data_IF_408349590749
#
_entry.id   IF_408349590749
#
_cell.length_a   1.000
_cell.length_b   1.000
_cell.length_c   1.000
_cell.angle_alpha   90.00
_cell.angle_beta   90.00
_cell.angle_gamma   90.00
#
_symmetry.space_group_name_H-M   'P 1'
#
loop_
_entity.id
_entity.type
_entity.pdbx_description
1 polymer ?
#
# COMPACT_ATOMS: atom_id res chain seq x y z
N UNK A 1 -11.34 43.79 -56.85
CA UNK A 1 -10.28 44.50 -57.74
C UNK A 1 -9.16 44.87 -56.30
N UNK A 2 -8.23 44.87 -56.58
CA UNK A 2 -7.24 45.36 -55.98
C UNK A 2 -6.75 44.54 -54.48
N UNK A 3 -5.98 43.63 -54.13
CA UNK A 3 -4.87 42.98 -54.23
C UNK A 3 -3.36 43.97 -53.76
N UNK A 4 -2.80 43.05 -53.59
CA UNK A 4 -1.66 43.81 -53.35
C UNK A 4 -1.11 44.63 -52.21
N UNK A 5 -0.64 44.33 -50.95
CA UNK A 5 0.74 44.76 -50.58
C UNK A 5 0.78 44.08 -48.72
N UNK A 6 2.29 44.08 -49.19
CA UNK A 6 3.01 43.76 -48.12
C UNK A 6 3.24 42.25 -47.09
N UNK A 7 4.64 41.89 -46.84
CA UNK A 7 5.60 42.26 -47.36
C UNK A 7 6.84 40.84 -46.90
N UNK A 8 7.90 40.50 -47.28
CA UNK A 8 8.74 39.34 -47.46
C UNK A 8 9.63 40.13 -46.64
N UNK A 9 9.95 39.22 -45.59
CA UNK A 9 11.13 39.10 -44.54
C UNK A 9 12.05 38.29 -44.89
N UNK A 10 13.98 38.87 -45.27
CA UNK A 10 14.96 37.88 -45.04
C UNK A 10 15.10 37.12 -44.40
N UNK A 11 15.71 36.03 -44.42
CA UNK A 11 16.78 35.13 -43.79
C UNK A 11 17.67 36.32 -43.29
N UNK A 12 18.49 35.87 -42.17
CA UNK A 12 19.68 36.44 -41.88
C UNK A 12 20.19 34.59 -41.33
N UNK A 13 21.74 34.86 -42.00
CA UNK A 13 22.70 34.02 -41.43
C UNK A 13 23.54 34.16 -40.97
N UNK A 14 24.15 33.62 -40.02
CA UNK A 14 25.57 33.49 -39.49
C UNK A 14 26.13 34.37 -39.20
N UNK A 15 27.34 34.61 -38.12
CA UNK A 15 28.53 33.46 -37.74
C UNK A 15 28.61 32.96 -36.77
N UNK A 16 29.56 31.69 -36.14
CA UNK A 16 30.42 30.89 -35.32
C UNK A 16 31.52 32.02 -34.69
N UNK A 17 31.12 31.24 -33.42
CA UNK A 17 32.83 31.09 -32.67
C UNK A 17 32.54 31.46 -31.27
N UNK A 18 32.34 30.48 -30.76
CA UNK A 18 33.46 30.15 -29.47
C UNK A 18 34.10 28.41 -28.92
N UNK A 19 34.85 27.61 -29.36
CA UNK A 19 34.88 26.62 -28.67
C UNK A 19 36.03 26.82 -27.61
N UNK A 20 35.27 26.45 -26.06
CA UNK A 20 36.28 26.39 -25.44
C UNK A 20 36.57 24.85 -24.68
N UNK A 21 37.66 24.59 -25.30
CA UNK A 21 38.47 23.46 -24.96
C UNK A 21 39.41 23.45 -23.01
N UNK A 22 38.23 22.52 -22.45
CA UNK A 22 39.67 23.00 -21.05
C UNK A 22 39.44 21.26 -20.80
N UNK A 23 40.35 20.87 -21.31
CA UNK A 23 41.42 19.30 -20.04
C UNK A 23 43.03 19.44 -19.77
N UNK A 24 43.19 18.60 -19.47
CA UNK A 24 43.15 18.52 -17.82
C UNK A 24 44.20 18.30 -17.09
N UNK A 25 44.03 19.38 -15.72
CA UNK A 25 45.25 19.54 -14.64
C UNK A 25 45.24 18.01 -13.84
N UNK A 26 46.34 17.13 -14.57
CA UNK A 26 46.57 16.29 -13.52
C UNK A 26 48.03 16.60 -12.21
N UNK A 27 47.61 16.37 -11.62
CA UNK A 27 48.55 16.46 -10.30
C UNK A 27 47.67 16.73 -8.80
N UNK A 28 47.68 15.93 -8.04
CA UNK A 28 49.25 14.65 -6.98
C UNK A 28 48.48 14.31 -5.82
N UNK A 29 49.16 12.68 -5.76
CA UNK A 29 48.52 12.17 -4.40
C UNK A 29 49.56 12.84 -3.20
N UNK A 30 48.83 12.84 -2.29
CA UNK A 30 49.45 13.04 -0.92
C UNK A 30 48.64 12.87 0.42
N UNK A 31 48.81 11.69 0.93
CA UNK A 31 48.71 11.27 2.31
C UNK A 31 47.51 12.37 2.97
N UNK A 32 47.25 11.21 4.24
CA UNK A 32 46.59 11.16 5.38
C UNK A 32 48.02 12.11 6.09
N UNK A 33 46.85 12.76 7.44
CA UNK A 33 47.24 12.65 8.91
C UNK A 33 46.02 12.34 9.46
N UNK A 34 46.07 11.12 10.42
CA UNK A 34 45.18 11.44 11.50
C UNK A 34 46.00 12.27 13.18
N UNK A 35 45.11 12.94 14.05
CA UNK A 35 44.76 13.12 14.98
C UNK A 35 43.44 13.77 15.32
N UNK A 36 43.27 12.87 16.43
CA UNK A 36 42.87 13.31 17.83
C UNK A 36 42.95 14.37 18.50
N UNK A 37 41.39 14.73 18.84
CA UNK A 37 41.21 15.07 20.57
C UNK A 37 41.50 16.48 20.67
N UNK A 38 40.82 17.44 20.97
CA UNK A 38 40.46 17.91 22.47
C UNK A 38 39.08 18.55 22.93
N UNK A 39 38.43 18.45 23.91
CA UNK A 39 37.38 18.95 24.45
C UNK A 39 37.27 20.51 25.18
N UNK A 40 35.82 20.67 24.89
CA UNK A 40 35.36 21.34 25.92
C UNK A 40 33.61 21.48 25.40
N UNK A 41 32.78 21.00 26.20
CA UNK A 41 32.18 21.13 27.40
C UNK A 41 31.55 22.64 27.47
N UNK A 42 29.67 22.34 27.86
CA UNK A 42 28.80 22.67 28.00
C UNK A 42 27.52 21.60 28.10
N UNK A 43 27.27 21.35 29.53
CA UNK A 43 26.15 21.05 30.02
C UNK A 43 24.73 21.47 29.12
N UNK A 44 23.75 20.39 28.91
CA UNK A 44 22.45 20.81 29.67
C UNK A 44 22.20 19.37 29.69
N UNK A 45 21.56 19.13 31.01
CA UNK A 45 21.57 17.83 31.50
C UNK A 45 19.76 17.40 31.28
N UNK A 46 19.75 16.37 30.96
CA UNK A 46 18.61 15.49 31.18
C UNK A 46 16.86 15.64 31.90
N UNK A 47 16.09 15.45 30.55
CA UNK A 47 14.79 13.95 31.57
C UNK A 47 14.22 13.91 30.32
N UNK A 48 14.27 12.77 30.13
CA UNK A 48 13.33 11.66 29.96
C UNK A 48 13.58 10.51 29.18
N UNK A 49 13.23 9.01 29.98
CA UNK A 49 13.84 7.92 30.16
C UNK A 49 13.17 6.94 29.34
N UNK A 50 13.86 6.16 28.50
CA UNK A 50 13.54 4.45 28.45
C UNK A 50 12.60 4.09 27.50
N UNK A 51 12.54 3.68 25.87
CA UNK A 51 11.48 3.15 25.74
C UNK A 51 12.47 1.63 25.47
N UNK A 52 11.75 0.46 25.64
CA UNK A 52 12.36 -1.07 25.68
C UNK A 52 12.92 -1.05 24.18
N UNK A 53 13.84 -1.63 23.69
CA UNK A 53 14.15 -1.94 22.64
C UNK A 53 13.73 -3.47 22.54
N UNK A 54 12.56 -4.05 21.27
CA UNK A 54 12.73 -5.55 21.17
C UNK A 54 13.37 -5.80 19.85
N UNK A 55 14.36 -6.30 19.93
CA UNK A 55 15.10 -6.89 18.74
C UNK A 55 14.12 -7.96 18.10
N UNK A 56 13.61 -7.99 17.32
CA UNK A 56 12.57 -9.09 16.74
C UNK A 56 13.56 -9.83 15.36
N UNK A 57 13.95 -10.89 15.98
CA UNK A 57 14.89 -12.25 15.33
C UNK A 57 14.00 -12.94 14.94
N UNK A 58 13.79 -13.11 13.43
CA UNK A 58 13.34 -13.78 12.68
C UNK A 58 14.14 -15.33 12.33
N UNK A 59 13.63 -15.92 13.24
CA UNK A 59 15.00 -17.39 12.85
C UNK A 59 13.88 -18.08 12.98
N UNK A 60 13.93 -19.10 10.97
CA UNK A 60 13.65 -19.55 10.17
C UNK A 60 13.89 -21.00 10.50
N UNK A 61 12.97 -21.46 11.06
CA UNK A 61 14.00 -23.41 11.36
C UNK A 61 12.82 -24.26 11.17
N UNK A 62 13.28 -25.38 10.22
CA UNK A 62 12.68 -26.11 9.40
C UNK A 62 12.07 -27.42 10.55
N UNK A 63 11.12 -28.26 11.04
CA UNK A 63 11.06 -29.09 11.33
C UNK A 63 10.14 -30.18 10.46
N UNK A 64 11.03 -31.15 10.05
CA UNK A 64 10.66 -32.67 9.45
C UNK A 64 9.29 -32.93 10.82
N UNK A 65 8.03 -33.57 9.66
CA UNK A 65 7.61 -34.83 9.94
C UNK A 65 7.92 -35.49 10.90
N UNK A 66 7.25 -36.58 11.74
CA UNK A 66 7.28 -37.35 11.97
C UNK A 66 5.62 -37.61 11.74
N UNK A 67 5.38 -39.21 11.17
CA UNK A 67 4.29 -39.69 11.80
C UNK A 67 4.02 -40.79 12.46
N UNK A 68 2.98 -40.67 12.91
CA UNK A 68 2.79 -41.76 14.45
C UNK A 68 1.33 -41.88 14.28
N UNK A 69 0.82 -42.99 13.63
CA UNK A 69 -0.19 -43.77 13.85
C UNK A 69 -0.56 -44.98 14.90
N UNK A 70 -1.24 -44.55 15.74
CA UNK A 70 -1.93 -45.94 16.85
C UNK A 70 -3.40 -45.57 16.40
N UNK A 71 -3.90 -47.17 15.75
CA UNK A 71 -5.12 -47.47 16.12
C UNK A 71 -4.40 -48.34 16.83
N UNK A 72 -5.54 -48.37 17.81
CA UNK A 72 -5.72 -50.06 18.99
C UNK A 72 -7.55 -50.01 19.49
N UNK A 73 -8.33 -50.88 18.54
CA UNK A 73 -9.55 -51.44 19.25
C UNK A 73 -9.11 -51.44 20.80
N UNK A 74 -10.27 -51.79 22.37
CA UNK A 74 -10.24 -52.46 22.70
C UNK A 74 -12.07 -52.55 23.13
N UNK A 75 -12.88 -53.58 22.92
CA UNK A 75 -14.04 -54.03 23.08
C UNK A 75 -14.44 -54.21 24.70
N UNK A 76 -15.30 -53.92 25.28
CA UNK A 76 -15.85 -54.74 26.99
C UNK A 76 -17.08 -54.92 26.19
N UNK A 77 -17.78 -55.34 26.86
CA UNK A 77 -19.20 -55.56 26.46
C UNK A 77 -19.51 -56.30 28.00
N UNK A 78 -20.56 -55.70 28.82
CA UNK A 78 -21.17 -56.24 29.70
C UNK A 78 -22.62 -55.58 29.78
N UNK A 79 -23.66 -56.12 29.06
CA UNK A 79 -24.64 -56.95 29.76
C UNK A 79 -25.99 -56.65 30.82
N UNK A 80 -27.31 -56.33 30.35
CA UNK A 80 -28.11 -56.46 31.43
C UNK A 80 -28.44 -55.63 32.66
N UNK A 81 -29.44 -54.91 33.20
CA UNK A 81 -31.30 -55.64 32.52
C UNK A 81 -31.60 -54.30 32.98
N UNK A 82 -33.42 -54.24 32.86
CA UNK A 82 -34.45 -53.64 32.37
C UNK A 82 -35.03 -53.53 33.81
N UNK A 83 -35.31 -52.14 34.93
CA UNK A 83 -35.93 -51.78 35.49
C UNK A 83 -37.04 -50.11 35.32
N UNK A 84 -38.14 -51.20 35.15
CA UNK A 84 -40.09 -50.51 34.71
C UNK A 84 -39.89 -49.29 36.54
N UNK A 85 -40.02 -48.09 36.29
CA UNK A 85 -41.13 -47.65 37.18
C UNK A 85 -41.30 -46.37 36.78
N UNK A 86 -42.55 -46.07 36.10
CA UNK A 86 -43.89 -45.20 36.95
C UNK A 86 -43.30 -43.35 37.04
N UNK A 87 -44.30 -43.13 36.12
CA UNK A 87 -45.20 -42.34 35.98
C UNK A 87 -44.98 -40.87 37.19
N UNK A 88 -44.53 -39.63 36.29
CA UNK A 88 -44.94 -38.30 36.96
C UNK A 88 -44.78 -37.24 35.82
N UNK A 89 -46.02 -36.87 35.39
CA UNK A 89 -46.96 -35.62 34.59
C UNK A 89 -46.53 -34.74 35.26
N UNK A 90 -46.19 -33.03 34.58
CA UNK A 90 -46.24 -32.12 34.74
C UNK A 90 -44.61 -31.74 35.24
N UNK A 91 -44.07 -31.58 34.47
CA UNK A 91 -42.92 -30.47 34.03
C UNK A 91 -42.93 -29.28 33.38
N UNK A 92 -43.43 -28.11 33.72
CA UNK A 92 -43.54 -26.91 33.08
C UNK A 92 -42.73 -26.68 32.19
N UNK A 93 -43.32 -26.32 30.86
CA UNK A 93 -42.25 -26.49 29.57
C UNK A 93 -41.23 -24.88 29.73
N UNK A 94 -40.24 -24.98 30.46
CA UNK A 94 -39.09 -23.94 30.79
C UNK A 94 -38.19 -24.08 29.90
N UNK A 95 -38.89 -23.55 28.53
CA UNK A 95 -37.60 -23.39 27.67
C UNK A 95 -36.29 -22.69 27.93
N UNK A 96 -35.11 -22.79 27.55
CA UNK A 96 -34.20 -22.70 28.58
C UNK A 96 -33.70 -21.16 27.86
N UNK A 97 -34.04 -20.43 28.67
CA UNK A 97 -33.88 -18.65 28.35
C UNK A 97 -32.89 -18.28 28.70
N UNK A 98 -32.23 -18.11 27.78
CA UNK A 98 -30.93 -17.42 28.17
C UNK A 98 -30.80 -16.17 29.29
N UNK A 99 -29.78 -16.21 29.72
CA UNK A 99 -29.45 -15.12 30.86
C UNK A 99 -29.34 -13.91 29.89
N UNK A 100 -29.57 -13.00 30.83
CA UNK A 100 -29.84 -11.96 30.60
C UNK A 100 -28.04 -11.17 30.25
N UNK A 101 -27.51 -11.36 30.87
CA UNK A 101 -25.96 -11.26 30.87
C UNK A 101 -25.35 -11.96 29.38
N UNK A 102 -25.80 -13.22 28.84
CA UNK A 102 -25.52 -13.87 27.89
C UNK A 102 -25.90 -12.86 26.66
N UNK A 103 -26.96 -12.27 26.64
CA UNK A 103 -28.04 -11.44 25.50
C UNK A 103 -27.12 -10.15 25.57
N UNK A 104 -26.60 -9.62 26.76
CA UNK A 104 -25.79 -8.45 26.79
C UNK A 104 -24.75 -8.27 25.88
N UNK A 105 -23.86 -9.44 26.49
CA UNK A 105 -22.91 -9.83 25.63
C UNK A 105 -23.08 -10.14 24.10
N UNK A 106 -23.74 -11.18 23.73
CA UNK A 106 -24.06 -11.07 21.98
C UNK A 106 -24.51 -9.83 21.91
N UNK A 107 -25.31 -8.93 22.02
CA UNK A 107 -25.32 -7.50 21.61
C UNK A 107 -24.22 -6.27 21.51
N UNK A 108 -23.30 -7.14 22.56
CA UNK A 108 -21.74 -6.13 22.52
C UNK A 108 -21.46 -6.53 21.58
N UNK A 109 -20.56 -7.74 21.28
CA UNK A 109 -20.33 -8.58 20.22
C UNK A 109 -21.14 -8.19 18.44
N UNK A 110 -21.99 -8.23 18.56
CA UNK A 110 -22.54 -7.74 17.07
C UNK A 110 -21.81 -6.06 16.93
N UNK A 111 -22.39 -5.46 18.18
CA UNK A 111 -21.97 -3.78 17.58
C UNK A 111 -20.75 -4.14 17.32
N UNK A 112 -19.35 -5.08 17.66
CA UNK A 112 -18.29 -4.96 17.47
C UNK A 112 -18.33 -5.31 16.32
N UNK A 113 -18.98 -6.63 16.07
CA UNK A 113 -18.88 -6.45 14.52
C UNK A 113 -19.38 -5.71 13.81
N UNK A 114 -20.08 -4.99 13.62
CA UNK A 114 -20.09 -4.17 12.59
C UNK A 114 -19.60 -3.14 12.65
N UNK A 115 -18.73 -2.66 13.46
CA UNK A 115 -17.89 -2.01 13.84
C UNK A 115 -16.40 -1.96 12.86
N UNK A 116 -16.49 -2.98 12.95
CA UNK A 116 -14.86 -3.83 12.19
C UNK A 116 -15.21 -4.32 10.67
N UNK A 117 -16.86 -4.79 10.51
CA UNK A 117 -17.23 -4.84 8.79
C UNK A 117 -17.10 -3.11 8.50
N UNK A 118 -17.87 -2.36 8.95
CA UNK A 118 -17.70 -0.90 8.31
C UNK A 118 -16.01 -0.40 7.90
N UNK A 119 -14.95 -0.67 9.08
CA UNK A 119 -13.73 -0.74 8.92
C UNK A 119 -12.67 -1.61 7.77
N UNK A 120 -13.76 -2.25 7.78
CA UNK A 120 -12.95 -3.08 6.54
C UNK A 120 -13.10 -3.00 5.05
N UNK A 121 -14.50 -2.35 5.25
CA UNK A 121 -14.90 -2.01 3.90
C UNK A 121 -14.22 -0.57 3.34
N UNK A 122 -14.05 0.42 4.71
CA UNK A 122 -13.01 1.53 4.62
C UNK A 122 -11.62 1.28 4.47
N UNK A 123 -11.09 0.48 4.79
CA UNK A 123 -9.70 0.16 4.33
C UNK A 123 -9.57 0.10 3.04
N UNK A 124 -10.83 -0.85 2.35
CA UNK A 124 -10.83 -1.32 0.81
C UNK A 124 -11.05 -0.24 -0.45
N UNK A 125 -11.96 1.01 0.80
CA UNK A 125 -12.12 1.85 -0.20
C UNK A 125 -11.42 2.92 -0.23
N UNK A 126 -10.69 3.30 0.60
CA UNK A 126 -8.98 4.61 1.01
C UNK A 126 -8.52 3.88 -0.69
N UNK A 127 -8.38 2.51 -0.69
CA UNK A 127 -7.48 2.11 -1.95
C UNK A 127 -7.95 2.69 -3.53
N UNK A 128 -9.07 2.42 -3.84
CA UNK A 128 -9.64 2.67 -4.57
C UNK A 128 -10.18 4.08 -4.42
N UNK A 129 -10.73 4.91 -3.97
CA UNK A 129 -11.04 5.94 -3.85
C UNK A 129 -9.53 6.97 -4.38
N UNK A 130 -8.68 7.03 -3.51
CA UNK A 130 -7.72 7.74 -3.15
C UNK A 130 -6.72 7.30 -5.17
N UNK A 131 -6.57 6.33 -5.41
CA UNK A 131 -5.95 5.70 -6.44
C UNK A 131 -4.47 5.20 -6.40
N UNK A 132 -4.14 6.06 -4.63
CA UNK A 132 -2.74 5.87 -4.19
C UNK A 132 -2.92 5.29 -2.89
N UNK A 133 -1.90 4.57 -2.06
CA UNK A 133 -1.88 4.36 -1.34
C UNK A 133 -1.31 5.31 -0.12
N UNK A 134 -2.25 6.53 -0.01
CA UNK A 134 -2.06 7.97 0.23
C UNK A 134 -1.39 7.25 1.73
N UNK A 135 -0.33 6.54 2.35
CA UNK A 135 0.27 7.28 3.90
C UNK A 135 1.25 7.47 3.76
N UNK A 136 1.71 8.14 2.45
CA UNK A 136 3.21 8.99 1.93
C UNK A 136 3.54 10.13 1.03
N UNK A 137 2.19 10.86 1.18
CA UNK A 137 1.98 12.12 0.05
C UNK A 137 3.07 13.06 0.63
N UNK A 138 3.73 12.91 1.56
CA UNK A 138 4.87 14.10 1.58
C UNK A 138 5.95 14.24 0.80
N UNK A 139 6.06 13.44 -0.11
CA UNK A 139 6.82 14.57 -1.01
C UNK A 139 6.18 14.68 -2.15
N UNK A 140 5.41 15.87 -2.12
CA UNK A 140 4.74 16.90 -3.28
C UNK A 140 4.35 16.34 -4.53
N UNK A 141 2.85 16.35 -3.97
CA UNK A 141 1.71 15.76 -5.62
C UNK A 141 1.73 16.30 -6.98
N UNK A 142 2.80 17.59 -6.97
CA UNK A 142 2.26 18.16 -8.37
C UNK A 142 2.89 18.19 -9.97
N UNK A 143 3.83 17.01 -9.62
CA UNK A 143 4.34 16.77 -11.12
C UNK A 143 4.06 14.51 -11.28
N UNK A 144 2.87 14.20 -10.82
CA UNK A 144 2.76 12.64 -10.75
C UNK A 144 3.39 11.96 -11.81
N UNK A 145 2.13 12.60 -12.78
CA UNK A 145 2.21 11.80 -14.01
C UNK A 145 3.26 12.34 -15.59
N UNK A 146 3.71 13.88 -14.68
CA UNK A 146 5.07 14.06 -16.03
C UNK A 146 6.32 14.08 -15.47
N UNK A 147 6.08 13.07 -14.13
CA UNK A 147 7.67 12.90 -13.48
C UNK A 147 7.58 11.17 -14.39
N UNK A 148 6.84 10.30 -14.61
CA UNK A 148 6.84 9.16 -15.07
C UNK A 148 7.47 9.23 -16.79
N UNK A 149 6.58 10.57 -17.28
CA UNK A 149 6.99 10.74 -18.48
C UNK A 149 8.61 11.30 -19.42
N UNK A 150 9.01 12.07 -18.01
CA UNK A 150 9.93 12.68 -18.13
C UNK A 150 11.25 11.82 -17.52
N UNK A 151 10.67 10.68 -16.85
CA UNK A 151 12.03 9.73 -16.09
C UNK A 151 12.18 8.55 -17.74
N UNK A 152 10.80 8.30 -18.14
CA UNK A 152 11.39 7.47 -19.77
C UNK A 152 11.84 8.39 -20.91
N UNK A 153 11.89 9.44 -20.85
CA UNK A 153 12.94 10.35 -21.70
C UNK A 153 13.97 10.57 -21.15
N UNK A 154 14.51 10.31 -19.63
CA UNK A 154 15.63 10.27 -19.14
C UNK A 154 16.67 8.96 -19.77
N UNK A 155 15.50 8.14 -19.35
CA UNK A 155 16.42 6.73 -19.85
C UNK A 155 16.53 6.87 -21.19
N UNK A 156 15.63 7.53 -21.88
CA UNK A 156 16.13 7.10 -23.24
C UNK A 156 18.03 7.87 -24.44
N UNK A 157 18.60 8.46 -23.02
CA UNK A 157 19.81 9.62 -23.49
C UNK A 157 20.70 8.36 -23.51
N UNK A 158 20.47 6.84 -22.96
CA UNK A 158 21.59 6.23 -22.80
C UNK A 158 21.30 4.98 -24.04
N UNK A 159 20.53 4.91 -24.71
CA UNK A 159 19.72 3.86 -25.70
C UNK A 159 20.86 4.23 -26.88
N UNK A 160 21.86 3.27 -27.69
CA UNK A 160 22.49 3.41 -28.91
C UNK A 160 22.04 3.38 -29.44
N UNK A 161 21.48 3.87 -30.57
CA UNK A 161 20.37 3.77 -31.98
C UNK A 161 21.37 2.47 -33.12
N UNK A 162 22.68 1.95 -32.79
CA UNK A 162 22.95 1.06 -33.09
C UNK A 162 22.32 -0.49 -32.78
N UNK A 163 22.06 -0.41 -31.64
CA UNK A 163 21.35 -1.72 -30.57
C UNK A 163 20.03 -1.68 -31.02
N UNK A 164 19.38 -1.31 -32.16
CA UNK A 164 17.88 -1.46 -32.84
C UNK A 164 18.02 -2.17 -33.45
N UNK A 165 18.78 -2.33 -34.31
CA UNK A 165 19.10 -3.23 -36.27
C UNK A 165 18.77 -4.75 -35.67
N UNK A 166 18.71 -4.94 -34.43
CA UNK A 166 19.03 -6.44 -34.12
C UNK A 166 17.00 -6.43 -33.37
N UNK A 167 16.38 -6.08 -33.98
CA UNK A 167 14.87 -6.53 -33.73
C UNK A 167 14.60 -8.44 -33.97
N UNK A 168 14.68 -8.86 -33.36
CA UNK A 168 14.28 -10.42 -33.99
C UNK A 168 12.26 -10.62 -33.52
N UNK A 169 11.77 -10.72 -34.50
CA UNK A 169 10.44 -10.81 -34.63
C UNK A 169 9.89 -11.56 -33.19
N UNK A 170 8.70 -11.27 -32.15
CA UNK A 170 8.31 -12.04 -31.57
C UNK A 170 8.94 -11.56 -30.10
N UNK A 171 10.20 -11.43 -29.75
CA UNK A 171 11.07 -11.22 -28.97
C UNK A 171 10.52 -9.44 -28.45
N UNK A 172 10.74 -9.60 -27.23
CA UNK A 172 10.87 -8.40 -26.43
C UNK A 172 12.53 -7.76 -26.17
N UNK A 173 12.71 -6.20 -27.07
CA UNK A 173 14.19 -6.49 -26.92
C UNK A 173 14.37 -5.78 -25.34
N UNK A 174 15.81 -6.39 -25.30
CA UNK A 174 15.98 -6.33 -23.79
C UNK A 174 16.81 -4.90 -23.37
N UNK A 175 16.87 -3.81 -24.14
CA UNK A 175 17.31 -2.22 -24.04
C UNK A 175 15.83 -1.65 -23.46
N UNK A 176 14.82 -2.27 -23.50
CA UNK A 176 13.74 -1.90 -23.14
C UNK A 176 13.25 -2.14 -21.89
N UNK A 177 13.81 -3.13 -20.79
CA UNK A 177 13.42 -3.52 -20.03
C UNK A 177 13.64 -2.63 -18.62
N UNK A 178 14.01 -1.61 -18.61
CA UNK A 178 14.37 -0.48 -17.78
C UNK A 178 12.75 0.34 -17.86
N UNK A 179 12.68 0.26 -18.90
CA UNK A 179 11.34 1.13 -18.93
C UNK A 179 10.05 0.61 -18.96
N UNK A 180 10.23 -0.97 -19.44
CA UNK A 180 8.75 -1.84 -18.92
C UNK A 180 8.84 -2.13 -17.74
N UNK A 181 10.30 -2.45 -16.79
CA UNK A 181 9.83 -2.12 -15.19
C UNK A 181 9.74 -1.14 -14.63
N UNK A 182 9.51 0.26 -15.02
CA UNK A 182 8.86 1.46 -14.70
C UNK A 182 7.51 1.27 -14.88
N UNK A 183 7.00 1.29 -15.97
CA UNK A 183 5.92 1.11 -16.35
C UNK A 183 4.60 0.23 -15.40
N UNK A 184 5.46 -1.08 -15.25
CA UNK A 184 4.50 -2.16 -14.80
C UNK A 184 4.66 -2.18 -13.16
N UNK A 185 5.85 -1.30 -12.30
CA UNK A 185 6.44 -1.40 -11.07
C UNK A 185 5.04 -0.97 -10.58
N UNK A 186 4.16 -1.49 -9.88
CA UNK A 186 2.59 -0.88 -8.78
C UNK A 186 1.18 -0.69 -9.41
N UNK A 187 1.63 -1.17 -10.68
CA UNK A 187 0.08 -1.37 -11.89
C UNK A 187 -0.39 -2.20 -11.37
N UNK A 188 -2.39 -1.70 -11.01
CA UNK A 188 -3.18 -2.34 -10.76
C UNK A 188 -4.11 -2.56 -11.75
N UNK A 189 -3.69 -2.79 -13.28
CA UNK A 189 -4.38 -3.03 -14.49
C UNK A 189 -3.93 -4.62 -14.42
N UNK A 190 -4.85 -5.73 -14.77
CA UNK A 190 -5.04 -6.72 -15.16
C UNK A 190 -3.83 -6.90 -16.46
N UNK A 191 -3.63 -7.84 -16.51
CA UNK A 191 -2.43 -8.34 -17.82
C UNK A 191 -2.24 -8.06 -19.05
N UNK A 192 -3.86 -8.18 -19.48
CA UNK A 192 -3.78 -7.74 -21.13
C UNK A 192 -4.41 -6.19 -21.13
N UNK A 193 -4.72 -5.80 -20.07
CA UNK A 193 -4.95 -4.02 -20.42
C UNK A 193 -3.12 -3.44 -19.83
N UNK A 194 -2.49 -3.96 -19.13
CA UNK A 194 -1.41 -3.58 -18.81
C UNK A 194 -0.32 -3.93 -19.45
N UNK A 195 -0.32 -5.09 -20.57
CA UNK A 195 0.64 -4.88 -21.70
C UNK A 195 0.64 -3.89 -23.42
N UNK A 196 -1.02 -3.59 -23.16
CA UNK A 196 -1.30 -2.69 -24.27
C UNK A 196 -1.05 -1.70 -23.97
N UNK A 197 -1.17 -0.76 -22.95
CA UNK A 197 -0.57 0.12 -22.06
C UNK A 197 0.63 0.52 -21.98
N UNK A 198 1.19 -0.09 -22.14
CA UNK A 198 2.58 -0.72 -22.06
C UNK A 198 3.58 -0.50 -23.43
N UNK A 199 2.60 -1.00 -24.25
CA UNK A 199 3.14 -0.95 -25.62
C UNK A 199 3.43 0.58 -26.16
N UNK A 200 1.73 1.19 -25.81
CA UNK A 200 1.26 2.95 -26.36
C UNK A 200 2.69 3.62 -25.76
N UNK A 201 2.83 3.23 -24.20
CA UNK A 201 3.79 3.77 -23.72
C UNK A 201 4.82 4.21 -24.22
N UNK A 202 5.46 3.05 -24.31
CA UNK A 202 6.91 2.50 -24.64
C UNK A 202 6.87 2.98 -26.58
N UNK A 203 5.62 2.95 -27.24
CA UNK A 203 5.69 3.31 -28.89
C UNK A 203 5.73 5.20 -28.79
N UNK A 204 5.00 5.99 -27.99
CA UNK A 204 4.66 6.77 -27.86
C UNK A 204 6.13 7.83 -27.48
N UNK A 205 7.24 7.20 -26.52
CA UNK A 205 8.32 7.46 -25.75
C UNK A 205 8.97 7.34 -26.76
N UNK A 206 9.18 6.42 -27.36
CA UNK A 206 10.56 5.85 -28.40
C UNK A 206 9.82 6.18 -29.80
N UNK A 207 9.06 7.24 -30.57
CA UNK A 207 8.85 7.86 -31.45
C UNK A 207 10.27 7.55 -32.77
N UNK A 208 11.69 7.56 -32.45
CA UNK A 208 12.54 6.91 -33.34
C UNK A 208 12.95 5.65 -33.60
N UNK A 209 12.17 4.91 -32.81
CA UNK A 209 12.74 3.08 -32.83
C UNK A 209 11.18 2.63 -33.29
N UNK A 210 11.19 1.96 -34.62
CA UNK A 210 10.48 1.42 -34.69
C UNK A 210 10.07 0.02 -34.04
N UNK A 211 8.88 0.27 -33.09
CA UNK A 211 7.98 -0.76 -32.01
C UNK A 211 7.48 -1.99 -32.72
N UNK A 212 6.91 -1.54 -34.19
CA UNK A 212 6.36 -2.53 -34.83
C UNK A 212 6.40 -4.15 -34.39
N UNK A 213 7.67 -4.24 -34.69
CA UNK A 213 7.36 -5.61 -34.47
C UNK A 213 7.82 -6.36 -33.15
N UNK A 214 7.57 -5.51 -32.43
CA UNK A 214 7.16 -5.99 -30.74
C UNK A 214 5.57 -6.24 -30.33
N UNK A 215 5.20 -8.03 -30.75
CA UNK A 215 4.31 -8.07 -30.55
C UNK A 215 3.44 -7.84 -28.88
N UNK A 216 2.11 -7.67 -28.89
CA UNK A 216 1.37 -8.00 -27.34
C UNK A 216 1.83 -8.84 -26.34
N UNK A 217 2.20 -10.39 -27.22
CA UNK A 217 2.40 -11.10 -26.57
C UNK A 217 4.09 -11.63 -25.76
N UNK A 218 4.86 -10.76 -26.79
CA UNK A 218 6.22 -10.89 -25.98
C UNK A 218 6.11 -9.58 -24.80
N UNK A 219 5.71 -8.34 -24.96
CA UNK A 219 5.38 -7.49 -23.40
C UNK A 219 5.12 -8.14 -22.53
N UNK A 220 3.64 -9.11 -22.84
CA UNK A 220 2.67 -9.68 -21.52
C UNK A 220 3.87 -10.93 -21.11
N UNK A 221 4.29 -11.61 -22.00
CA UNK A 221 5.72 -12.38 -21.83
C UNK A 221 6.74 -12.03 -20.81
N UNK A 222 7.20 -11.25 -21.41
CA UNK A 222 8.18 -10.39 -20.23
C UNK A 222 7.66 -9.59 -19.08
N UNK A 223 6.50 -9.20 -18.80
CA UNK A 223 6.30 -8.68 -17.49
C UNK A 223 5.46 -9.88 -16.80
N UNK A 224 5.45 -11.15 -17.15
CA UNK A 224 5.08 -12.34 -16.26
C UNK A 224 6.49 -12.65 -15.44
N UNK A 225 7.85 -12.54 -16.39
CA UNK A 225 8.90 -12.82 -16.31
C UNK A 225 9.75 -11.99 -14.91
N UNK A 226 9.52 -10.11 -15.78
CA UNK A 226 9.78 -9.51 -14.69
C UNK A 226 9.35 -9.00 -13.50
N UNK A 227 7.78 -9.51 -13.04
CA UNK A 227 7.07 -8.88 -12.04
C UNK A 227 6.28 -10.22 -11.95
N UNK A 228 5.98 -10.48 -10.53
CA UNK A 228 4.78 -10.84 -9.87
C UNK A 228 3.64 -9.74 -9.37
N UNK A 229 2.08 -10.30 -9.67
CA UNK A 229 1.02 -9.67 -9.46
C UNK A 229 0.60 -10.40 -8.19
N UNK A 230 0.88 -9.48 -7.42
CA UNK A 230 0.23 -9.60 -5.89
C UNK A 230 -0.61 -9.07 -5.26
N UNK A 231 -1.28 -9.52 -4.46
CA UNK A 231 -2.81 -9.45 -3.63
C UNK A 231 -2.67 -9.18 -2.43
N UNK A 232 -2.50 -7.60 -2.12
CA UNK A 232 -2.98 -6.97 -0.89
C UNK A 232 -4.27 -6.94 0.14
N UNK A 233 -5.11 -6.60 -0.57
CA UNK A 233 -6.67 -7.06 0.52
C UNK A 233 -7.42 -7.65 -0.47
N UNK A 234 -7.80 -8.93 0.41
CA UNK A 234 -9.28 -9.65 -0.14
C UNK A 234 -10.27 -10.10 0.70
N UNK A 235 -11.11 -8.99 0.43
CA UNK A 235 -12.37 -8.75 1.08
C UNK A 235 -12.94 -10.16 1.60
N UNK A 236 -13.76 -10.35 2.78
CA UNK A 236 -14.00 -11.74 3.08
C UNK A 236 -15.43 -11.92 2.17
N UNK A 237 -15.01 -13.34 1.97
CA UNK A 237 -16.54 -13.65 0.79
C UNK A 237 -18.23 -13.43 1.82
N UNK A 238 -18.67 -12.49 1.39
CA UNK A 238 -19.90 -12.13 1.82
C UNK A 238 -20.73 -13.06 1.83
N UNK A 239 -21.37 -13.62 2.42
CA UNK A 239 -22.27 -15.00 2.55
C UNK A 239 -22.86 -15.18 0.91
N UNK A 240 -23.61 -14.09 0.47
CA UNK A 240 -24.15 -13.93 -1.05
C UNK A 240 -23.15 -14.26 -2.41
N UNK A 241 -21.65 -13.81 -1.76
CA UNK A 241 -21.00 -14.34 -2.72
C UNK A 241 -20.26 -15.57 -2.87
N UNK A 242 -20.15 -16.38 -1.39
CA UNK A 242 -19.93 -17.52 -0.97
C UNK A 242 -21.26 -18.82 -1.49
N UNK A 243 -22.11 -18.38 -1.50
CA UNK A 243 -23.24 -19.06 -2.08
C UNK A 243 -23.05 -19.57 -3.82
N UNK A 244 -22.43 -18.38 -4.24
CA UNK A 244 -22.15 -19.14 -5.99
C UNK A 244 -20.92 -19.94 -5.89
N UNK A 245 -20.01 -19.78 -4.86
CA UNK A 245 -19.19 -20.38 -4.72
C UNK A 245 -19.08 -22.15 -4.20
N UNK A 246 -20.14 -22.23 -3.95
CA UNK A 246 -20.80 -23.66 -3.40
C UNK A 246 -21.50 -24.37 -4.30
N UNK A 247 -21.44 -23.72 -5.59
CA UNK A 247 -21.97 -24.46 -6.82
C UNK A 247 -21.23 -25.49 -7.43
N UNK A 248 -19.68 -25.55 -6.64
CA UNK A 248 -18.88 -26.85 -6.96
C UNK A 248 -18.18 -26.44 -8.46
N UNK A 249 -18.44 -24.93 -9.23
CA UNK A 249 -17.82 -24.94 -9.97
C UNK A 249 -16.67 -23.31 -9.81
N UNK A 250 -16.05 -24.40 -8.59
CA UNK A 250 -14.47 -23.12 -8.84
C UNK A 250 -13.90 -22.82 -10.11
N UNK A 251 -14.59 -21.99 -11.23
CA UNK A 251 -13.87 -21.31 -12.02
C UNK A 251 -12.27 -20.89 -11.24
N UNK A 252 -11.83 -21.27 -11.56
CA UNK A 252 -10.10 -20.62 -10.80
C UNK A 252 -10.03 -19.59 -11.98
N UNK A 253 -10.11 -18.47 -11.24
CA UNK A 253 -10.00 -17.07 -11.68
C UNK A 253 -8.41 -16.66 -12.18
N UNK A 254 -7.97 -16.62 -13.39
CA UNK A 254 -7.07 -16.36 -13.86
C UNK A 254 -6.28 -15.17 -12.88
N UNK A 255 -5.35 -15.31 -11.86
CA UNK A 255 -4.83 -14.17 -11.31
C UNK A 255 -4.22 -12.64 -11.73
N UNK A 256 -3.83 -13.33 -13.19
CA UNK A 256 -3.35 -11.83 -13.83
C UNK A 256 -4.81 -10.71 -14.34
N UNK A 257 -5.40 -11.63 -14.74
CA UNK A 257 -6.64 -10.97 -15.23
C UNK A 257 -8.29 -10.61 -14.69
N UNK A 258 -7.86 -11.33 -12.81
CA UNK A 258 -8.79 -11.17 -12.07
C UNK A 258 -8.76 -9.34 -12.16
N UNK A 259 -10.07 -8.74 -12.43
CA UNK A 259 -10.47 -7.37 -12.16
C UNK A 259 -11.48 -7.01 -10.74
N UNK A 260 -11.66 -8.51 -9.82
CA UNK A 260 -12.91 -8.70 -8.86
C UNK A 260 -12.89 -7.22 -7.99
N UNK A 261 -13.79 -6.42 -8.12
CA UNK A 261 -14.15 -5.54 -6.85
C UNK A 261 -13.80 -5.56 -5.81
N UNK A 262 -12.80 -4.55 -5.10
CA UNK A 262 -12.55 -4.07 -3.73
C UNK A 262 -11.32 -5.06 -3.80
N UNK A 263 -10.89 -6.42 -4.45
CA UNK A 263 -9.47 -6.70 -4.96
C UNK A 263 -8.50 -5.41 -4.69
N UNK A 264 -7.61 -5.39 -3.58
CA UNK A 264 -5.77 -4.47 -4.53
C UNK A 264 -4.87 -5.64 -4.92
N UNK A 265 -5.22 -5.76 -6.17
CA UNK A 265 -3.67 -6.24 -7.00
C UNK A 265 -3.12 -5.36 -7.47
N UNK A 266 -1.71 -5.43 -7.28
CA UNK A 266 -0.52 -4.65 -7.52
C UNK A 266 0.52 -5.54 -8.56
N UNK A 267 1.33 -5.33 -9.56
CA UNK A 267 2.33 -5.82 -10.27
C UNK A 267 3.78 -4.98 -9.16
N UNK A 268 4.44 -6.20 -9.03
CA UNK A 268 5.88 -5.93 -7.93
C UNK A 268 6.87 -6.27 -8.81
N UNK A 269 8.03 -5.81 -10.09
CA UNK A 269 9.19 -6.34 -9.82
C UNK A 269 9.47 -7.42 -8.84
N UNK A 270 10.09 -8.94 -9.60
CA UNK A 270 10.98 -9.65 -8.63
C UNK A 270 12.39 -9.04 -8.30
N UNK A 271 13.01 -8.42 -8.97
CA UNK A 271 14.19 -7.63 -8.77
C UNK A 271 13.93 -6.02 -9.10
N UNK A 272 14.65 -5.29 -8.20
CA UNK A 272 14.23 -3.89 -8.13
C UNK A 272 15.99 -3.36 -9.39
N UNK A 273 16.25 -4.46 -8.98
CA UNK A 273 18.19 -3.65 -9.89
C UNK A 273 18.04 -3.23 -11.03
N UNK A 274 17.17 -3.62 -11.93
CA UNK A 274 15.95 -3.40 -12.79
C UNK A 274 15.56 -2.17 -13.18
N UNK A 275 15.21 -1.14 -12.32
CA UNK A 275 14.76 -0.05 -12.34
C UNK A 275 16.10 0.96 -11.70
N UNK A 276 16.35 2.27 -12.26
CA UNK A 276 16.73 3.44 -11.98
C UNK A 276 16.75 3.51 -10.42
N UNK A 277 18.25 3.87 -10.21
CA UNK A 277 18.59 3.89 -8.88
C UNK A 277 17.64 4.85 -8.28
N UNK A 278 17.29 5.96 -8.90
CA UNK A 278 16.44 6.96 -8.49
C UNK A 278 14.93 6.51 -7.84
N UNK A 279 14.39 5.51 -8.25
CA UNK A 279 13.00 4.98 -8.31
C UNK A 279 13.10 3.95 -7.05
N UNK A 280 14.27 3.67 -6.96
CA UNK A 280 14.17 2.02 -6.01
C UNK A 280 13.99 2.51 -4.34
N UNK A 281 14.54 3.99 -3.86
CA UNK A 281 13.55 4.13 -2.64
C UNK A 281 11.90 4.45 -1.93
N UNK A 282 11.41 4.66 -3.67
CA UNK A 282 9.83 5.24 -4.17
C UNK A 282 9.31 4.28 -4.18
N UNK A 283 9.66 2.99 -4.01
CA UNK A 283 9.26 1.82 -4.66
C UNK A 283 9.95 0.86 -3.25
N UNK A 284 10.77 0.98 -2.40
CA UNK A 284 10.75 0.22 -1.75
C UNK A 284 9.83 0.84 -0.23
N UNK A 285 9.33 2.49 -0.17
CA UNK A 285 8.52 3.13 0.64
C UNK A 285 7.02 2.05 0.22
N UNK A 286 6.63 2.26 -1.12
CA UNK A 286 5.47 1.94 -1.71
C UNK A 286 5.08 0.48 -1.61
N UNK A 287 6.19 -0.14 -1.28
CA UNK A 287 5.71 -1.65 -0.99
C UNK A 287 5.82 -1.92 0.68
N UNK A 288 6.48 -1.21 1.04
CA UNK A 288 5.82 -1.04 2.80
C UNK A 288 4.80 -0.53 2.87
N UNK A 289 4.25 0.32 2.43
CA UNK A 289 3.04 0.87 2.64
C UNK A 289 1.69 0.06 2.66
N UNK A 290 1.80 -0.65 1.17
CA UNK A 290 1.33 -1.76 1.33
C UNK A 290 1.08 -2.95 2.14
N UNK A 291 2.55 -3.47 2.62
CA UNK A 291 2.33 -4.63 3.08
C UNK A 291 1.91 -4.30 5.08
N UNK A 292 1.68 -2.77 4.97
CA UNK A 292 1.18 -2.15 6.12
C UNK A 292 -0.49 -2.62 6.26
N UNK A 293 -0.77 -1.89 5.21
CA UNK A 293 -1.87 -2.07 4.59
C UNK A 293 -2.89 -3.39 4.46
N UNK A 294 -2.00 -4.28 4.15
CA UNK A 294 -2.65 -5.57 4.13
C UNK A 294 -2.15 -6.32 5.53
N UNK A 295 -1.20 -5.85 6.39
CA UNK A 295 -1.43 -6.35 7.94
C UNK A 295 -2.45 -5.49 8.98
N UNK A 296 -2.76 -4.48 8.20
CA UNK A 296 -3.68 -3.52 9.10
C UNK A 296 -5.17 -4.54 8.95
N UNK A 297 -5.58 -4.75 7.36
CA UNK A 297 -6.70 -5.75 7.06
C UNK A 297 -6.96 -6.94 7.66
N UNK A 298 -5.61 -7.85 7.19
CA UNK A 298 -5.56 -9.31 7.95
C UNK A 298 -5.87 -9.10 9.38
N UNK A 299 -5.49 -7.98 10.36
CA UNK A 299 -5.59 -7.80 11.30
C UNK A 299 -7.50 -8.13 12.16
N UNK A 300 -8.12 -6.90 11.10
CA UNK A 300 -9.54 -6.87 11.24
C UNK A 300 -10.18 -8.07 10.56
N UNK A 301 -9.85 -8.86 9.44
CA UNK A 301 -10.14 -10.17 9.43
C UNK A 301 -10.24 -11.41 10.54
N UNK A 302 -9.09 -11.01 10.92
CA UNK A 302 -8.90 -12.42 11.82
C UNK A 302 -10.00 -11.82 13.20
N UNK A 303 -9.86 -10.77 13.71
CA UNK A 303 -10.76 -10.53 14.62
C UNK A 303 -12.22 -10.50 13.98
N UNK A 304 -12.71 -10.44 12.97
CA UNK A 304 -14.01 -11.05 12.23
C UNK A 304 -14.20 -12.63 12.55
N UNK A 305 -13.40 -13.06 12.21
CA UNK A 305 -13.26 -14.66 12.17
C UNK A 305 -13.52 -15.02 13.64
N UNK A 306 -12.84 -14.22 14.44
CA UNK A 306 -12.93 -14.67 16.39
C UNK A 306 -14.62 -14.54 16.49
N UNK A 307 -14.88 -13.33 15.99
CA UNK A 307 -16.45 -12.90 16.30
C UNK A 307 -17.32 -13.91 15.85
N UNK A 308 -17.40 -14.29 14.42
CA UNK A 308 -17.61 -15.72 13.93
C UNK A 308 -17.90 -16.88 14.78
N UNK A 309 -16.36 -17.28 15.06
CA UNK A 309 -16.24 -18.20 16.24
C UNK A 309 -16.87 -18.46 16.88
N UNK A 310 -16.97 -17.10 17.43
CA UNK A 310 -17.83 -16.80 18.76
C UNK A 310 -19.41 -16.82 19.01
N UNK A 311 -19.70 -16.16 17.85
CA UNK A 311 -21.21 -16.34 17.52
C UNK A 311 -21.73 -17.70 17.13
N UNK A 312 -20.96 -18.40 16.64
CA UNK A 312 -21.50 -20.08 16.28
C UNK A 312 -21.39 -20.62 17.74
N UNK A 313 -20.36 -20.60 18.51
CA UNK A 313 -20.68 -21.32 19.72
C UNK A 313 -21.85 -20.40 20.90
N UNK A 314 -21.65 -19.45 21.03
CA UNK A 314 -22.82 -18.80 21.22
C UNK A 314 -24.53 -19.31 21.13
N UNK A 315 -24.51 -19.52 19.28
CA UNK A 315 -25.74 -19.69 19.23
C UNK A 315 -26.35 -21.66 19.09
N UNK A 316 -24.80 -22.12 18.99
CA UNK A 316 -24.95 -23.39 19.00
C UNK A 316 -25.54 -23.90 20.72
N UNK A 317 -25.61 -22.77 21.67
CA UNK A 317 -25.75 -23.34 23.42
C UNK A 317 -27.16 -23.56 22.87
N UNK A 318 -27.75 -22.14 22.48
CA UNK A 318 -29.29 -21.94 22.94
C UNK A 318 -29.87 -22.44 22.13
N UNK A 319 -29.43 -24.01 20.83
CA UNK A 319 -30.64 -25.21 20.26
C UNK A 319 -31.21 -24.08 19.70
N UNK A 320 -31.07 -23.70 18.65
CA UNK A 320 -32.46 -23.18 18.16
C UNK A 320 -33.36 -24.55 17.84
N UNK A 321 -34.44 -24.60 17.95
CA UNK A 321 -35.33 -25.83 18.03
C UNK A 321 -36.12 -26.15 17.21
N UNK A 322 -35.04 -26.27 15.82
CA UNK A 322 -35.30 -27.04 14.78
C UNK A 322 -34.76 -28.63 14.84
N UNK A 323 -36.09 -29.42 15.09
CA UNK A 323 -35.61 -30.97 15.40
C UNK A 323 -35.05 -31.43 14.13
N UNK A 324 -33.83 -32.05 13.65
CA UNK A 324 -33.57 -33.41 13.25
C UNK A 324 -32.45 -33.80 13.59
N UNK A 325 -31.77 -33.18 14.07
CA UNK A 325 -30.02 -34.18 14.40
C UNK A 325 -30.01 -34.47 15.02
N UNK A 326 -29.51 -35.28 16.15
CA UNK A 326 -29.32 -35.66 17.63
C UNK A 326 -27.90 -35.24 17.93
N UNK A 327 -27.78 -34.15 17.56
CA UNK A 327 -26.08 -33.67 18.37
C UNK A 327 -26.49 -33.03 19.61
N UNK A 328 -26.23 -33.91 20.65
CA UNK A 328 -26.40 -33.41 22.25
C UNK A 328 -25.69 -32.07 22.10
N UNK A 329 -26.76 -30.84 22.75
CA UNK A 329 -26.83 -29.58 23.35
C UNK A 329 -25.01 -29.51 24.34
N UNK A 330 -23.99 -29.32 23.35
CA UNK A 330 -22.78 -29.31 24.89
C UNK A 330 -23.12 -27.95 25.34
N UNK A 331 -23.31 -27.59 26.46
CA UNK A 331 -23.29 -26.14 27.13
C UNK A 331 -22.11 -25.71 27.03
N UNK A 332 -21.78 -25.10 27.01
CA UNK A 332 -20.36 -24.00 26.55
C UNK A 332 -19.96 -24.25 27.77
N UNK A 333 -18.97 -24.48 28.49
CA UNK A 333 -18.41 -24.08 29.29
C UNK A 333 -17.64 -22.56 29.51
N UNK A 334 -17.97 -22.07 30.63
CA UNK A 334 -17.22 -20.91 31.67
C UNK A 334 -16.01 -20.75 30.62
N UNK A 335 -15.23 -21.66 30.86
CA UNK A 335 -13.77 -21.52 30.00
C UNK A 335 -13.50 -21.27 28.78
N UNK A 336 -14.39 -21.89 27.98
CA UNK A 336 -14.74 -21.91 26.82
C UNK A 336 -15.18 -20.52 26.06
N UNK A 337 -15.98 -19.70 27.13
CA UNK A 337 -16.35 -18.52 27.04
C UNK A 337 -15.00 -17.45 26.86
N UNK A 338 -14.74 -17.54 28.29
CA UNK A 338 -13.43 -16.74 28.76
C UNK A 338 -12.76 -16.62 27.44
N UNK A 339 -12.23 -18.15 27.21
CA UNK A 339 -11.26 -17.83 26.39
C UNK A 339 -11.54 -17.37 25.08
N UNK A 340 -12.84 -17.44 24.39
CA UNK A 340 -13.23 -16.66 23.22
C UNK A 340 -13.14 -15.29 23.19
N UNK A 341 -13.77 -15.02 24.40
CA UNK A 341 -13.40 -13.59 24.93
C UNK A 341 -11.98 -12.85 24.87
N UNK A 342 -11.25 -13.48 25.44
CA UNK A 342 -9.78 -13.10 25.36
C UNK A 342 -8.92 -13.30 24.04
N UNK A 343 -9.10 -14.09 23.19
CA UNK A 343 -9.08 -14.25 21.58
C UNK A 343 -10.04 -13.00 21.24
N UNK A 344 -10.83 -12.26 21.37
CA UNK A 344 -11.61 -11.47 20.50
C UNK A 344 -10.71 -10.01 20.87
N UNK A 345 -10.50 -10.20 22.48
CA UNK A 345 -10.25 -9.09 22.70
C UNK A 345 -8.35 -8.60 22.77
N UNK A 346 -7.77 -10.13 22.39
CA UNK A 346 -6.21 -9.85 21.72
C UNK A 346 -6.24 -8.86 20.20
N UNK A 347 -7.21 -10.05 19.43
CA UNK A 347 -7.78 -9.44 17.61
C UNK A 347 -7.69 -8.15 18.08
N UNK A 348 -8.97 -7.83 18.79
CA UNK A 348 -9.21 -5.82 18.89
C UNK A 348 -8.04 -5.19 18.99
N UNK A 349 -7.24 -5.50 20.26
CA UNK A 349 -6.13 -4.74 20.00
C UNK A 349 -5.08 -4.72 19.42
N UNK A 350 -4.56 -5.78 18.35
CA UNK A 350 -4.27 -5.53 17.29
C UNK A 350 -4.94 -4.66 16.41
N UNK A 351 -5.39 -4.62 16.31
CA UNK A 351 -6.40 -3.69 15.12
C UNK A 351 -6.20 -2.44 16.03
N UNK A 352 -6.63 -2.03 16.74
CA UNK A 352 -6.20 -0.67 17.48
C UNK A 352 -4.96 -0.07 17.84
N UNK A 353 -3.88 -0.95 17.47
CA UNK A 353 -2.17 -0.49 17.83
C UNK A 353 -2.36 0.09 16.45
N UNK A 354 -3.02 -0.43 15.34
CA UNK A 354 -3.20 0.62 13.72
C UNK A 354 -3.55 1.53 13.55
N UNK A 355 -4.67 1.48 14.32
CA UNK A 355 -5.79 2.86 14.53
C UNK A 355 -4.94 3.86 15.09
N UNK A 356 -4.41 3.31 16.37
CA UNK A 356 -3.05 4.29 17.25
C UNK A 356 -1.99 5.09 15.92
N UNK A 357 -1.51 3.94 15.26
CA UNK A 357 0.03 4.22 14.86
C UNK A 357 -0.87 5.46 13.52
N UNK A 358 -1.77 5.12 13.14
CA UNK A 358 -2.19 5.92 11.80
C UNK A 358 -2.70 7.24 12.30
N UNK A 359 -3.18 7.43 13.66
CA UNK A 359 -3.56 8.16 13.77
C UNK A 359 -2.04 9.65 14.56
N UNK A 360 -1.33 8.60 14.94
CA UNK A 360 0.07 9.52 15.07
C UNK A 360 0.78 9.64 14.18
N UNK A 361 0.70 9.25 12.84
CA UNK A 361 1.08 9.86 11.57
C UNK A 361 0.17 10.86 11.33
N UNK A 362 -0.73 10.96 11.01
CA UNK A 362 -2.12 12.00 10.94
C UNK A 362 -1.41 13.25 11.40
N UNK A 363 -0.98 13.41 12.73
CA UNK A 363 -0.69 13.87 13.84
C UNK A 363 0.39 14.97 13.60
N UNK A 364 1.69 14.06 13.29
CA UNK A 364 2.97 14.12 12.88
C UNK A 364 2.86 14.75 11.56
N UNK A 365 1.84 14.49 10.39
CA UNK A 365 2.11 15.46 9.21
C UNK A 365 1.39 16.75 9.15
N UNK A 366 0.47 16.11 9.94
CA UNK A 366 -0.40 17.81 10.22
C UNK A 366 0.74 18.68 10.81
N UNK A 367 1.15 18.43 11.88
CA UNK A 367 2.08 19.28 12.43
C UNK A 367 3.35 19.95 11.40
N UNK A 368 3.36 19.03 10.75
CA UNK A 368 4.87 19.23 9.41
C UNK A 368 4.21 20.12 8.48
N UNK A 369 2.83 19.95 7.72
CA UNK A 369 2.28 20.79 7.04
C UNK A 369 2.21 22.39 7.55
N UNK A 370 1.43 21.98 8.79
CA UNK A 370 1.23 23.41 9.51
C UNK A 370 3.06 24.31 9.53
N UNK A 371 3.98 23.48 9.83
CA UNK A 371 5.32 23.93 10.14
C UNK A 371 5.34 24.76 8.67
N UNK A 372 5.48 23.95 7.61
CA UNK A 372 5.82 24.65 6.32
C UNK A 372 4.55 25.71 5.83
N UNK A 373 3.84 25.57 6.27
CA UNK A 373 2.41 26.95 5.70
C UNK A 373 3.18 27.57 6.68
N UNK A 374 3.61 27.52 8.36
CA UNK A 374 4.19 28.89 8.33
C UNK A 374 4.85 29.61 8.29
N UNK A 375 6.01 28.67 7.35
CA UNK A 375 7.64 29.06 7.17
C UNK A 375 7.30 29.53 5.71
N UNK A 376 5.98 29.36 5.00
CA UNK A 376 6.06 29.73 3.37
C UNK A 376 5.41 31.37 3.75
N UNK A 377 4.45 31.24 4.73
CA UNK A 377 3.82 32.75 5.11
C UNK A 377 4.49 33.66 5.78
N UNK A 378 5.73 33.53 6.26
CA UNK A 378 6.14 34.34 6.76
C UNK A 378 7.79 34.86 5.70
N UNK A 379 7.78 34.05 5.13
CA UNK A 379 9.03 34.24 3.50
C UNK A 379 8.10 35.25 2.88
N UNK A 380 6.56 34.97 2.44
CA UNK A 380 6.01 35.77 1.71
C UNK A 380 5.58 37.34 2.73
N UNK A 381 5.27 37.12 3.81
CA UNK A 381 5.18 38.77 4.37
C UNK A 381 6.26 39.17 4.51
N UNK A 382 7.57 38.67 4.68
CA UNK A 382 9.06 39.20 4.61
C UNK A 382 9.19 39.97 3.38
N UNK A 383 8.42 38.62 1.69
CA UNK A 383 8.80 39.77 0.70
C UNK A 383 8.17 40.87 0.41
N UNK A 384 6.41 40.70 0.66
CA UNK A 384 5.37 41.68 0.59
C UNK A 384 6.05 43.07 1.61
N UNK A 385 6.55 42.96 2.44
CA UNK A 385 7.23 44.08 3.15
C UNK A 385 8.47 44.54 2.65
N UNK A 386 9.41 43.90 1.97
CA UNK A 386 10.47 44.97 1.05
C UNK A 386 10.15 45.43 -0.06
N UNK A 387 8.70 44.35 -0.79
CA UNK A 387 8.32 45.57 -1.69
C UNK A 387 7.77 46.68 -1.04
N UNK A 388 6.86 47.20 -0.10
CA UNK A 388 6.61 47.93 0.27
C UNK A 388 7.30 48.92 1.00
N UNK A 389 8.26 48.87 1.48
CA UNK A 389 9.54 49.39 1.68
C UNK A 389 10.19 50.55 0.24
N UNK A 390 10.56 49.21 -0.81
CA UNK A 390 11.22 49.40 -1.88
C UNK A 390 10.29 50.55 -2.37
N UNK A 391 8.90 50.51 -2.76
CA UNK A 391 7.70 51.26 -2.95
C UNK A 391 7.81 52.77 -2.13
N UNK A 392 7.65 52.56 -0.97
CA UNK A 392 8.01 53.77 -0.45
C UNK A 392 9.25 54.74 -0.64
N UNK A 393 10.69 53.93 -0.92
CA UNK A 393 11.48 54.57 -1.16
C UNK A 393 11.95 55.05 -2.82
N UNK A 394 10.71 54.57 -3.74
CA UNK A 394 10.65 55.08 -4.34
C UNK A 394 10.08 56.32 -4.94
N UNK A 395 8.76 56.45 -3.75
CA UNK A 395 7.43 57.71 -3.92
C UNK A 395 8.55 58.76 -3.27
N UNK A 396 9.14 58.56 -2.45
CA UNK A 396 10.44 59.43 -1.38
C UNK A 396 11.38 60.27 -2.58
N UNK A 397 11.21 59.82 -3.24
CA UNK A 397 12.83 59.74 -4.27
C UNK A 397 11.82 60.43 -5.54
N UNK A 398 11.21 59.99 -5.86
CA UNK A 398 10.00 61.12 -6.84
C UNK A 398 9.68 62.51 -6.41
N UNK A 399 8.99 62.40 -5.07
CA UNK A 399 8.81 63.54 -4.53
C UNK A 399 10.45 64.89 -4.17
N UNK A 400 11.17 64.13 -4.09
CA UNK A 400 12.04 64.82 -4.19
C UNK A 400 12.83 65.50 -5.49
N UNK A 401 12.47 64.68 -6.59
CA UNK A 401 13.06 65.12 -7.45
C UNK A 401 12.20 66.57 -8.37
N UNK A 402 10.79 66.29 -7.84
CA UNK A 402 9.81 66.88 -8.06
C UNK A 402 10.27 68.32 -7.26
N UNK A 403 10.50 68.38 -6.06
CA UNK A 403 10.71 69.26 -5.71
C UNK A 403 12.02 70.18 -5.53
N UNK A 404 12.75 69.18 -6.25
CA UNK A 404 14.27 70.12 -7.21
C UNK A 404 14.33 70.63 -8.44
N UNK A 405 13.17 70.30 -9.35
CA UNK A 405 13.06 70.93 -10.33
C UNK A 405 11.97 72.38 -10.34
N UNK A 406 11.10 72.38 -9.39
CA UNK A 406 10.26 73.67 -8.96
C UNK A 406 11.42 74.27 -8.13
N UNK A 407 12.52 74.60 -7.92
CA UNK A 407 13.19 75.23 -7.14
C UNK A 407 14.27 75.78 -8.36
#
# INVERSE_FOLDING_TARGET
DIKDMMKTIPSTTNPSKNVITLSPKKKSSTSIPSSSKTNATTDIKDMMKTAPSTTNTNANSDKKEMVKTHNSDDATKISAEPTSSTMSTNSDDATPTMSDEFKAELSKLEVLRKRYERREIELVDRVVTSGSVGFLEDEQPEKGSEVQDDCLKELLVGVNKAAVDQLVEGTFPEYLVPSLAILVQGSNLPLSILGNESLTKLSTSYKDIDLSGVSMDAITSKIKLLASRKQYLNPRKNSAESAAANSGVSMKIDRFEDVTPRHMWRWELISLDLLPALHVPRVKKARAARRKLQSQHKAVLRLLSSLDDADKIFRNTIGDGEKDVATTPVAVTKEQRDTTLAKISNEEEKVLRFEREEEKQRLINEAKAQKEKNRVEKQLEKQKERERQEEEKRKEKAQREDEKEKK
#
